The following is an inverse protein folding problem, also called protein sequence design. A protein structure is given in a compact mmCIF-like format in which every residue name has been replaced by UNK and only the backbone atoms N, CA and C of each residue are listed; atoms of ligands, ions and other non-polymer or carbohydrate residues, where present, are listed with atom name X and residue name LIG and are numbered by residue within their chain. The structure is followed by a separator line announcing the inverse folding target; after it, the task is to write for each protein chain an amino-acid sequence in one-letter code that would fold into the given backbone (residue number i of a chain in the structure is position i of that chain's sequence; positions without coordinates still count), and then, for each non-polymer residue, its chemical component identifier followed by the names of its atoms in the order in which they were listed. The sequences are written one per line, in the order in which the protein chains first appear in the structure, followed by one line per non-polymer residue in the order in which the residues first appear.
data_IF_394299258159
#
_entry.id   IF_394299258159
#
_cell.length_a   1.000
_cell.length_b   1.000
_cell.length_c   1.000
_cell.angle_alpha   90.00
_cell.angle_beta   90.00
_cell.angle_gamma   90.00
#
_symmetry.space_group_name_H-M   'P 1'
#
loop_
_entity.id
_entity.type
_entity.pdbx_description
1 polymer ?
#
# COMPACT_ATOMS: atom_id res chain seq x y z
N UNK A 1 50.31 28.92 -18.74
CA UNK A 1 49.90 28.70 -16.87
C UNK A 1 47.93 28.81 -17.37
N UNK A 2 47.54 27.36 -17.85
CA UNK A 2 46.20 27.39 -17.78
C UNK A 2 46.02 25.55 -17.31
N UNK A 3 46.68 25.19 -15.97
CA UNK A 3 46.04 23.74 -15.43
C UNK A 3 45.58 23.79 -14.28
N UNK A 4 46.04 24.76 -13.50
CA UNK A 4 45.76 24.43 -11.97
C UNK A 4 44.53 25.16 -11.10
N UNK A 5 43.70 25.77 -11.78
CA UNK A 5 42.19 26.56 -11.12
C UNK A 5 41.21 25.31 -11.77
N UNK A 6 41.36 24.55 -12.36
CA UNK A 6 40.38 23.22 -12.92
C UNK A 6 40.06 22.22 -11.47
N UNK A 7 40.64 22.22 -10.87
CA UNK A 7 41.07 21.19 -10.07
C UNK A 7 40.11 21.24 -8.68
N UNK A 8 40.44 23.10 -8.66
CA UNK A 8 39.63 23.35 -7.02
C UNK A 8 38.39 23.56 -7.32
N UNK A 9 37.23 23.50 -8.17
CA UNK A 9 36.15 23.36 -8.45
C UNK A 9 35.35 21.86 -8.23
N UNK A 10 36.07 20.75 -8.49
CA UNK A 10 35.59 19.89 -8.85
C UNK A 10 35.68 19.04 -7.63
N UNK A 11 35.79 19.73 -6.37
CA UNK A 11 35.30 19.02 -4.89
C UNK A 11 33.83 19.81 -4.22
N UNK A 12 33.50 20.63 -4.60
CA UNK A 12 32.61 21.37 -4.28
C UNK A 12 30.92 20.62 -4.71
N UNK A 13 30.89 19.79 -5.79
CA UNK A 13 29.71 18.71 -6.00
C UNK A 13 29.33 17.77 -5.71
N UNK A 14 30.37 17.31 -4.57
CA UNK A 14 30.04 15.72 -4.12
C UNK A 14 29.74 15.06 -2.95
N UNK A 15 28.92 16.25 -2.29
CA UNK A 15 28.34 15.98 -0.99
C UNK A 15 26.54 16.73 -0.91
N UNK A 16 25.92 16.72 -1.76
CA UNK A 16 24.46 16.24 -1.56
C UNK A 16 24.44 14.66 -0.81
N UNK A 17 25.01 14.27 0.44
CA UNK A 17 24.73 13.23 1.18
C UNK A 17 23.12 13.19 1.45
N UNK A 18 22.60 12.10 0.74
CA UNK A 18 21.14 11.89 1.07
C UNK A 18 21.33 11.50 2.13
N UNK A 19 20.78 11.81 3.48
CA UNK A 19 20.58 11.35 4.77
C UNK A 19 19.62 11.11 4.48
N UNK A 20 19.54 9.31 4.24
CA UNK A 20 18.87 8.80 4.47
C UNK A 20 18.76 8.47 5.91
N UNK A 21 17.93 9.73 6.79
CA UNK A 21 17.94 9.38 7.98
C UNK A 21 16.42 8.54 8.16
N UNK A 22 17.28 7.10 8.07
CA UNK A 22 16.26 5.93 9.24
C UNK A 22 15.75 6.96 10.37
N UNK A 23 15.01 6.89 9.97
CA UNK A 23 13.67 7.49 11.49
C UNK A 23 13.22 6.03 11.87
N UNK A 24 14.00 5.94 13.23
CA UNK A 24 14.11 4.47 13.71
C UNK A 24 12.54 4.56 14.38
N UNK A 25 11.85 4.36 13.62
CA UNK A 25 10.01 4.12 13.78
C UNK A 25 9.91 3.64 15.44
N UNK A 26 8.53 4.06 15.74
CA UNK A 26 8.49 2.86 17.06
C UNK A 26 8.39 1.26 16.43
N UNK A 27 8.27 0.64 17.77
CA UNK A 27 8.12 -0.85 17.23
C UNK A 27 6.43 -0.89 16.39
N UNK A 28 6.41 -1.33 15.37
CA UNK A 28 5.30 -1.63 14.43
C UNK A 28 5.43 -0.82 13.26
N UNK A 29 5.87 0.81 13.33
CA UNK A 29 5.79 1.64 12.24
C UNK A 29 6.88 1.44 11.36
N UNK A 30 6.33 1.87 10.37
CA UNK A 30 7.09 2.16 9.29
C UNK A 30 6.91 3.21 8.33
N UNK A 31 7.71 3.54 6.92
CA UNK A 31 7.65 4.24 6.03
C UNK A 31 8.28 5.82 6.56
N UNK A 32 8.50 6.48 5.23
CA UNK A 32 9.66 7.50 5.72
C UNK A 32 9.69 9.02 6.77
N UNK A 33 7.94 8.89 7.20
CA UNK A 33 8.05 10.00 8.65
C UNK A 33 7.16 8.71 9.78
N UNK A 34 7.45 7.39 9.55
CA UNK A 34 6.52 6.86 10.58
C UNK A 34 5.28 6.54 10.37
N UNK A 35 4.66 7.04 9.02
CA UNK A 35 2.82 7.16 9.02
C UNK A 35 2.49 5.46 8.80
N UNK A 36 3.17 4.48 8.51
CA UNK A 36 1.98 3.63 8.47
C UNK A 36 2.24 2.90 9.92
N UNK A 37 1.31 2.24 10.41
CA UNK A 37 1.30 1.10 11.12
C UNK A 37 1.49 -0.48 10.47
N UNK A 38 2.14 -1.43 10.88
CA UNK A 38 2.28 -2.21 10.71
C UNK A 38 0.91 -3.36 11.00
N UNK A 39 -0.01 -4.18 9.68
CA UNK A 39 -1.07 -4.65 9.58
C UNK A 39 -0.90 -5.76 9.11
N UNK A 40 -0.18 -6.66 9.06
CA UNK A 40 0.32 -7.70 9.09
C UNK A 40 -0.77 -9.11 9.79
N UNK A 41 -0.66 -9.95 9.74
CA UNK A 41 -1.81 -10.91 10.85
C UNK A 41 -0.67 -10.99 11.59
N UNK A 42 -1.12 -10.81 12.79
CA UNK A 42 0.14 -11.24 13.92
C UNK A 42 1.08 -10.05 13.99
N UNK A 43 0.74 -9.09 13.50
CA UNK A 43 1.90 -7.67 13.38
C UNK A 43 3.13 -8.03 13.47
N UNK A 44 3.74 -9.28 12.62
CA UNK A 44 4.76 -9.65 12.32
C UNK A 44 5.25 -8.72 10.46
N UNK A 45 6.57 -7.99 11.24
CA UNK A 45 6.16 -6.56 10.09
C UNK A 45 8.31 -6.87 9.77
N UNK A 46 8.42 -6.36 8.61
CA UNK A 46 10.11 -6.03 8.69
C UNK A 46 9.94 -4.28 8.87
N UNK A 47 11.33 -3.85 8.89
CA UNK A 47 11.41 -2.55 8.99
C UNK A 47 11.20 -1.71 7.34
N UNK A 48 10.57 -2.13 6.69
CA UNK A 48 9.99 -1.57 5.38
C UNK A 48 8.17 -1.77 5.64
N UNK A 49 8.05 -2.43 6.86
CA UNK A 49 6.09 -2.53 7.31
C UNK A 49 6.08 -4.04 5.83
N UNK A 50 7.23 -4.77 5.21
CA UNK A 50 6.64 -6.08 4.69
C UNK A 50 6.26 -7.08 5.49
N UNK A 51 5.51 -7.80 5.42
CA UNK A 51 5.06 -8.83 6.14
C UNK A 51 6.26 -10.07 5.75
N UNK A 52 6.61 -10.71 7.05
CA UNK A 52 7.39 -11.43 6.96
C UNK A 52 6.97 -13.29 7.35
N UNK A 53 7.79 -14.28 6.91
CA UNK A 53 7.26 -15.17 6.89
C UNK A 53 5.71 -15.93 5.62
N UNK A 54 5.38 -15.43 4.51
CA UNK A 54 4.70 -15.12 4.01
C UNK A 54 3.35 -14.38 4.39
N UNK A 55 3.68 -13.73 5.34
CA UNK A 55 2.01 -13.47 6.00
C UNK A 55 1.47 -12.43 5.29
N UNK A 56 0.06 -12.47 5.60
CA UNK A 56 -1.28 -11.64 4.78
C UNK A 56 -1.36 -10.78 5.75
N UNK A 57 -2.00 -9.36 4.95
CA UNK A 57 -2.73 -8.46 5.39
C UNK A 57 -3.83 -8.63 6.54
N UNK A 58 -4.09 -7.69 7.62
CA UNK A 58 -5.61 -7.96 8.03
C UNK A 58 -6.37 -7.74 7.51
N UNK A 59 -7.30 -8.72 8.10
CA UNK A 59 -8.58 -8.29 7.22
C UNK A 59 -9.43 -6.72 7.27
N UNK A 60 -9.13 -6.12 5.99
CA UNK A 60 -9.46 -4.56 5.62
C UNK A 60 -8.49 -4.02 5.52
N UNK A 61 -7.60 -4.82 5.04
CA UNK A 61 -5.72 -3.75 4.95
C UNK A 61 -5.46 -4.97 3.58
N UNK A 62 -4.98 -4.03 2.85
CA UNK A 62 -4.37 -4.31 1.42
C UNK A 62 -2.86 -3.45 1.07
N UNK A 63 -2.39 -3.87 0.42
CA UNK A 63 -1.26 -2.72 -0.52
C UNK A 63 0.11 -3.80 -0.38
N UNK A 64 1.13 -3.54 -0.70
CA UNK A 64 2.36 -3.83 -0.71
C UNK A 64 3.19 -4.48 0.50
N UNK A 65 2.82 -3.75 1.97
CA UNK A 65 3.08 -3.34 3.04
C UNK A 65 2.04 -3.47 4.12
N UNK A 66 0.34 -4.11 3.62
CA UNK A 66 -0.66 -3.65 3.83
C UNK A 66 -1.04 -2.50 4.93
N UNK A 67 -0.52 -1.26 4.40
CA UNK A 67 -0.27 -0.16 4.28
C UNK A 67 -1.36 0.93 4.51
N UNK A 68 -2.65 0.26 3.92
CA UNK A 68 -3.87 1.18 3.16
C UNK A 68 -5.05 0.26 3.70
N UNK A 69 -5.90 1.26 4.27
CA UNK A 69 -7.67 0.66 5.07
C UNK A 69 -8.19 0.09 3.83
N UNK A 70 -8.94 -0.55 3.96
CA UNK A 70 -9.83 -0.97 2.78
C UNK A 70 -11.13 -0.01 3.46
N UNK A 71 -11.21 1.02 2.14
CA UNK A 71 -13.21 1.85 3.19
C UNK A 71 -13.91 0.94 2.64
N UNK A 72 -13.80 0.10 1.83
CA UNK A 72 -15.26 -0.96 1.27
C UNK A 72 -15.26 -1.84 2.16
N UNK A 73 -14.13 -2.78 2.75
CA UNK A 73 -14.26 -3.67 3.72
C UNK A 73 -15.61 -3.90 4.57
N UNK A 74 -16.53 -4.44 4.57
CA UNK A 74 -17.76 -4.96 5.65
C UNK A 74 -17.54 -6.28 5.75
N UNK A 75 -17.19 -6.80 7.32
CA UNK A 75 -17.46 -8.06 7.71
C UNK A 75 -18.75 -8.59 7.52
N UNK A 76 -19.70 -8.56 6.72
CA UNK A 76 -21.12 -9.26 6.29
C UNK A 76 -21.45 -9.39 4.79
N UNK A 77 -20.18 -8.66 4.04
CA UNK A 77 -20.99 -8.62 2.54
C UNK A 77 -20.13 -9.02 1.98
N UNK A 78 -20.30 -10.37 1.30
CA UNK A 78 -19.32 -11.01 0.31
C UNK A 78 -18.77 -10.53 -0.62
N UNK A 79 -19.62 -9.51 -1.23
CA UNK A 79 -18.79 -8.31 -2.29
C UNK A 79 -17.61 -7.52 -1.80
N UNK A 80 -17.33 -7.35 -0.78
CA UNK A 80 -16.40 -6.37 0.13
C UNK A 80 -15.10 -7.23 1.07
N UNK A 81 -15.68 -8.94 1.39
CA UNK A 81 -15.03 -9.48 2.00
C UNK A 81 -13.03 -9.47 1.58
N UNK A 82 -12.96 -9.03 0.64
CA UNK A 82 -11.32 -8.79 0.38
C UNK A 82 -11.00 -10.52 -0.41
N UNK A 83 -11.43 -11.45 -0.66
CA UNK A 83 -11.39 -13.04 -1.34
C UNK A 83 -12.10 -12.73 -2.77
N UNK A 84 -11.02 -12.94 -3.76
CA UNK A 84 -11.86 -12.52 -5.01
C UNK A 84 -12.31 -14.35 -5.65
N UNK A 85 -12.46 -15.22 -4.66
CA UNK A 85 -12.73 -16.26 -5.08
C UNK A 85 -14.29 -16.27 -4.25
N UNK A 86 -14.98 -15.64 -3.42
CA UNK A 86 -15.85 -15.57 -3.25
C UNK A 86 -16.97 -14.92 -3.86
N UNK A 87 -16.82 -14.49 -5.41
CA UNK A 87 -17.33 -13.59 -6.26
C UNK A 87 -19.02 -14.14 -5.95
N UNK A 88 -20.19 -13.48 -5.71
CA UNK A 88 -21.34 -13.49 -5.90
C UNK A 88 -21.97 -14.14 -7.09
N UNK A 89 -22.32 -15.27 -7.04
CA UNK A 89 -23.13 -16.39 -8.42
C UNK A 89 -23.58 -14.92 -9.73
N UNK A 90 -23.51 -15.53 -10.78
CA UNK A 90 -24.37 -14.81 -11.53
C UNK A 90 -25.93 -14.65 -11.61
N UNK A 91 -26.35 -15.73 -11.23
CA UNK A 91 -27.78 -15.65 -10.82
C UNK A 91 -28.31 -15.35 -9.71
N UNK A 92 -27.74 -14.11 -8.81
CA UNK A 92 -28.28 -13.26 -8.05
C UNK A 92 -28.42 -12.06 -9.03
N UNK A 93 -29.20 -11.71 -9.79
CA UNK A 93 -29.69 -10.56 -10.25
C UNK A 93 -29.47 -9.68 -11.37
N UNK A 94 -30.02 -9.24 -12.34
CA UNK A 94 -30.20 -8.09 -13.68
C UNK A 94 -29.88 -6.57 -12.93
N UNK A 95 -29.77 -6.47 -11.33
CA UNK A 95 -30.07 -5.56 -11.09
C UNK A 95 -28.60 -4.61 -10.77
N UNK A 96 -28.66 -3.38 -10.98
CA UNK A 96 -27.68 -2.28 -10.92
C UNK A 96 -26.99 -2.48 -9.79
N UNK A 97 -25.57 -2.67 -9.43
CA UNK A 97 -24.98 -2.48 -8.22
C UNK A 97 -24.81 -0.87 -8.03
N UNK A 98 -25.16 -0.56 -7.53
CA UNK A 98 -24.87 0.86 -7.34
C UNK A 98 -24.01 0.90 -5.95
N UNK A 99 -23.10 1.76 -6.61
CA UNK A 99 -21.42 2.03 -5.61
C UNK A 99 -21.26 3.54 -5.49
N UNK A 100 -22.16 3.57 -3.83
CA UNK A 100 -21.88 5.18 -3.59
C UNK A 100 -20.92 5.58 -3.02
N UNK A 101 -19.61 6.49 -3.56
CA UNK A 101 -18.77 6.81 -3.13
C UNK A 101 -18.69 8.00 -2.33
N UNK A 102 -18.85 7.94 -0.72
CA UNK A 102 -19.13 9.36 -0.16
C UNK A 102 -17.39 9.46 0.02
N UNK A 103 -17.63 10.74 -0.21
CA UNK A 103 -16.62 11.74 -0.30
C UNK A 103 -15.02 11.45 0.32
N UNK A 104 -14.44 10.09 0.34
CA UNK A 104 -13.21 10.43 0.59
C UNK A 104 -12.01 10.34 -0.36
N UNK A 105 -10.88 10.45 -0.09
CA UNK A 105 -9.91 10.92 -1.15
C UNK A 105 -9.46 9.59 -1.10
N UNK A 106 -9.59 8.54 -2.12
CA UNK A 106 -8.40 7.27 -2.65
C UNK A 106 -7.96 7.37 -3.63
N UNK A 107 -6.60 6.65 -3.57
CA UNK A 107 -6.11 6.76 -5.16
C UNK A 107 -6.38 5.40 -5.94
N UNK A 108 -6.83 4.85 -5.44
CA UNK A 108 -6.95 3.48 -5.89
C UNK A 108 -7.99 2.82 -5.87
N UNK A 109 -8.77 2.20 -6.63
CA UNK A 109 -9.79 1.03 -6.63
C UNK A 109 -9.63 0.32 -7.66
N UNK A 110 -10.52 -0.92 -7.06
CA UNK A 110 -10.46 -2.28 -7.52
C UNK A 110 -12.17 -2.92 -7.36
N UNK A 111 -12.24 -3.48 -8.95
CA UNK A 111 -13.65 -4.09 -9.13
C UNK A 111 -13.60 -5.54 -9.32
N UNK A 112 -14.10 -6.76 -8.47
CA UNK A 112 -13.44 -7.81 -9.85
C UNK A 112 -15.00 -8.28 -9.78
N UNK A 113 -14.83 -9.09 -10.66
CA UNK A 113 -16.02 -9.51 -11.77
C UNK A 113 -16.10 -10.83 -11.65
N UNK A 114 -16.95 -11.77 -11.44
CA UNK A 114 -16.88 -12.95 -11.26
C UNK A 114 -16.60 -13.84 -13.13
N UNK A 115 -17.09 -13.05 -14.13
CA UNK A 115 -16.84 -13.37 -15.54
C UNK A 115 -16.06 -12.13 -15.54
N UNK A 116 -14.75 -12.39 -16.34
CA UNK A 116 -13.98 -11.24 -16.69
C UNK A 116 -13.98 -10.37 -18.08
N UNK A 117 -14.54 -10.90 -18.85
CA UNK A 117 -14.65 -10.67 -19.59
C UNK A 117 -16.11 -9.45 -20.32
N UNK A 118 -16.59 -8.94 -19.09
CA UNK A 118 -17.56 -7.85 -19.08
C UNK A 118 -16.83 -6.19 -18.73
N UNK A 119 -15.23 -6.36 -18.67
CA UNK A 119 -14.55 -5.21 -18.48
C UNK A 119 -13.61 -4.67 -19.74
#
# INVERSE_FOLDING_TARGET
MMAAVIILFSWAMVFCGVHSQSSVCSKEWFGSRCQYKCRCTNNNCNENGMCTAGGKCQQGWFGPSCQYVDLAYEQQSVATDGDDNTCLNPYISTNTINLKLNLHWFTWMRIRLSNPDFL
#
